data_IF_193204461041
#
_entry.id   IF_193204461041
#
_cell.length_a   1.000
_cell.length_b   1.000
_cell.length_c   1.000
_cell.angle_alpha   90.00
_cell.angle_beta   90.00
_cell.angle_gamma   90.00
#
_symmetry.space_group_name_H-M   'P 1'
#
loop_
_entity.id
_entity.type
_entity.pdbx_description
1 polymer ?
#
# COMPACT_ATOMS: atom_id res chain seq x y z
N UNK A 1 -17.60 -5.89 -1.13
CA UNK A 1 -16.80 -5.35 -0.42
C UNK A 1 -15.13 -5.25 -0.33
N UNK A 2 -14.61 -4.15 0.07
CA UNK A 2 -12.96 -4.09 -0.07
C UNK A 2 -12.69 -5.09 0.99
N UNK A 3 -11.37 -5.60 1.23
CA UNK A 3 -10.87 -5.54 2.23
C UNK A 3 -10.10 -4.85 2.65
N UNK A 4 -9.12 -4.90 4.41
CA UNK A 4 -8.04 -3.87 4.06
C UNK A 4 -6.96 -3.71 3.38
N UNK A 5 -6.38 -5.19 3.26
CA UNK A 5 -5.42 -5.22 2.07
C UNK A 5 -5.48 -4.95 0.87
N UNK A 6 -6.72 -5.14 0.28
CA UNK A 6 -7.40 -4.68 -0.87
C UNK A 6 -7.44 -3.22 -0.97
N UNK A 7 -7.75 -2.14 -0.04
CA UNK A 7 -7.65 -1.31 0.02
C UNK A 7 -6.30 -0.21 0.14
N UNK A 8 -5.44 -1.23 0.59
CA UNK A 8 -4.28 -0.60 0.79
C UNK A 8 -3.00 -0.72 -0.60
N UNK A 9 -3.63 -1.84 -1.26
CA UNK A 9 -3.08 -1.85 -2.67
C UNK A 9 -3.20 -1.03 -3.55
N UNK A 10 -5.13 -0.69 -3.47
CA UNK A 10 -5.07 0.43 -4.31
C UNK A 10 -4.38 1.58 -3.98
N UNK A 11 -4.65 1.91 -2.60
CA UNK A 11 -3.85 3.03 -2.30
C UNK A 11 -2.74 3.30 -2.80
N UNK A 12 -1.40 2.27 -2.48
CA UNK A 12 -0.13 1.97 -2.84
C UNK A 12 -0.08 2.21 -4.91
N UNK A 13 -1.12 1.74 -4.93
CA UNK A 13 -1.42 1.58 -7.02
C UNK A 13 -1.45 3.62 -7.59
N UNK A 14 -1.96 3.71 -6.47
CA UNK A 14 -2.59 5.43 -7.44
C UNK A 14 -1.41 6.09 -6.47
N UNK A 15 -0.44 5.95 -5.73
CA UNK A 15 0.15 6.65 -5.26
C UNK A 15 1.84 6.29 -6.04
N UNK A 16 2.03 5.21 -6.46
CA UNK A 16 2.92 4.60 -7.56
C UNK A 16 2.69 5.84 -8.37
N UNK A 17 1.49 5.40 -9.34
CA UNK A 17 1.07 6.69 -10.58
C UNK A 17 1.48 7.59 -10.17
N UNK A 18 0.98 8.31 -9.69
CA UNK A 18 1.43 9.81 -8.90
C UNK A 18 2.79 10.60 -9.14
N UNK A 19 3.94 9.92 -7.98
CA UNK A 19 4.99 10.13 -7.59
C UNK A 19 5.52 9.12 -7.10
N UNK A 20 5.88 7.91 -7.74
CA UNK A 20 6.56 6.95 -7.04
C UNK A 20 7.64 6.92 -5.99
N UNK A 21 8.73 8.14 -6.34
CA UNK A 21 10.18 8.90 -5.80
C UNK A 21 9.28 9.00 -4.97
N UNK A 22 8.47 10.51 -4.66
CA UNK A 22 7.87 11.27 -3.83
C UNK A 22 7.22 10.69 -2.75
N UNK A 23 6.56 9.75 -3.08
CA UNK A 23 5.16 8.62 -1.92
C UNK A 23 6.16 7.34 -1.79
N UNK A 24 7.85 7.08 -2.36
CA UNK A 24 8.39 5.93 -1.65
C UNK A 24 8.29 5.27 -0.39
N UNK A 25 8.48 7.07 0.66
CA UNK A 25 8.22 6.31 1.93
C UNK A 25 6.76 5.54 2.44
N UNK A 26 5.91 6.64 1.95
CA UNK A 26 4.49 6.17 2.20
C UNK A 26 4.48 4.63 1.59
N UNK A 27 4.38 4.32 0.40
CA UNK A 27 4.37 3.07 -0.15
C UNK A 27 4.67 2.02 0.56
N UNK A 28 6.24 2.13 0.84
CA UNK A 28 7.19 1.04 1.78
C UNK A 28 6.13 0.69 2.98
N UNK A 29 5.45 1.55 3.52
CA UNK A 29 4.87 1.76 4.97
C UNK A 29 3.58 1.18 4.72
N UNK A 30 2.80 1.35 3.28
CA UNK A 30 1.55 0.24 3.35
C UNK A 30 1.88 -0.71 2.86
N UNK A 31 2.86 -1.39 2.10
CA UNK A 31 3.59 -2.11 1.84
C UNK A 31 3.79 -3.18 3.49
N UNK A 32 4.45 -2.82 4.46
CA UNK A 32 4.54 -3.28 5.30
C UNK A 32 3.64 -3.52 6.15
N UNK A 33 2.35 -2.46 6.07
CA UNK A 33 1.11 -2.82 6.78
C UNK A 33 0.25 -4.31 6.09
N UNK A 34 0.59 -4.22 4.95
CA UNK A 34 -0.18 -5.46 4.00
C UNK A 34 0.31 -6.86 4.61
N UNK A 35 1.74 -6.58 4.48
CA UNK A 35 2.92 -8.00 4.92
C UNK A 35 2.39 -8.63 6.46
N UNK A 36 2.26 -7.66 7.24
CA UNK A 36 1.37 -7.61 9.09
C UNK A 36 0.33 -8.84 9.01
N UNK A 37 -0.54 -7.69 7.83
CA UNK A 37 -2.48 -8.38 8.28
C UNK A 37 -1.97 -9.60 7.14
N UNK A 38 -0.94 -9.81 6.66
CA UNK A 38 -1.13 -11.14 5.63
C UNK A 38 -0.44 -12.60 6.51
N UNK A 39 0.46 -11.88 7.08
CA UNK A 39 0.90 -13.13 8.40
C UNK A 39 -0.09 -12.92 9.91
N UNK A 40 0.03 -13.82 10.05
CA UNK A 40 -1.05 -15.06 11.14
C UNK A 40 0.10 -15.29 12.46
#
# INVERSE_FOLDING_TARGET
MTTTIEALQIRINILQQRDPVGNANIINKLKRRIRLLEQK
#
